data_IF_167904248941
#
_entry.id   IF_167904248941
#
_cell.length_a   1.000
_cell.length_b   1.000
_cell.length_c   1.000
_cell.angle_alpha   90.00
_cell.angle_beta   90.00
_cell.angle_gamma   90.00
#
_symmetry.space_group_name_H-M   'P 1'
#
loop_
_entity.id
_entity.type
_entity.pdbx_description
1 polymer ?
#
# COMPACT_ATOMS: atom_id res chain seq x y z
N UNK A 1 11.68 -14.00 -18.85
CA UNK A 1 11.23 -14.94 -18.14
C UNK A 1 10.70 -15.73 -19.23
N UNK A 2 11.28 -17.62 -19.11
CA UNK A 2 10.76 -18.19 -20.19
C UNK A 2 9.26 -19.05 -19.89
N UNK A 3 7.97 -19.02 -20.61
CA UNK A 3 6.53 -19.84 -19.84
C UNK A 3 6.91 -21.34 -20.14
N UNK A 4 6.59 -22.11 -18.68
CA UNK A 4 6.89 -23.03 -19.26
C UNK A 4 5.27 -24.03 -19.32
N UNK A 5 4.22 -23.01 -19.03
CA UNK A 5 2.49 -23.84 -18.90
C UNK A 5 1.40 -22.80 -19.35
N UNK A 6 0.75 -22.30 -20.10
CA UNK A 6 -0.02 -21.96 -20.25
C UNK A 6 -1.95 -22.76 -20.14
N UNK A 7 -2.57 -22.02 -19.42
CA UNK A 7 -3.74 -22.54 -19.14
C UNK A 7 -5.07 -21.49 -19.74
N UNK A 8 -5.58 -21.37 -20.25
CA UNK A 8 -7.10 -20.64 -20.94
C UNK A 8 -7.96 -21.40 -20.21
N UNK A 9 -9.17 -20.45 -19.48
CA UNK A 9 -10.25 -20.80 -18.47
C UNK A 9 -11.41 -20.20 -19.39
N UNK A 10 -12.57 -20.93 -19.16
CA UNK A 10 -13.95 -20.75 -20.31
C UNK A 10 -14.61 -19.39 -19.54
N UNK A 11 -14.07 -18.30 -18.09
CA UNK A 11 -14.38 -17.51 -17.61
C UNK A 11 -13.88 -16.34 -18.46
N UNK A 12 -12.30 -17.16 -19.09
CA UNK A 12 -11.55 -15.84 -20.04
C UNK A 12 -10.49 -15.51 -19.15
N UNK A 13 -10.27 -16.10 -18.12
CA UNK A 13 -8.87 -15.76 -17.66
C UNK A 13 -8.08 -16.74 -17.93
N UNK A 14 -6.56 -16.06 -17.65
CA UNK A 14 -5.34 -16.80 -18.56
C UNK A 14 -4.77 -17.22 -17.46
N UNK A 15 -3.97 -18.28 -17.48
CA UNK A 15 -2.96 -18.32 -16.14
C UNK A 15 -1.66 -19.06 -16.76
N UNK A 16 -0.69 -18.25 -16.36
CA UNK A 16 0.69 -18.86 -17.53
C UNK A 16 1.76 -19.04 -15.80
N UNK A 17 2.49 -20.18 -15.97
CA UNK A 17 3.26 -20.31 -14.88
C UNK A 17 4.54 -20.67 -15.66
N UNK A 18 5.63 -20.01 -15.23
CA UNK A 18 7.02 -19.67 -15.41
C UNK A 18 8.21 -20.26 -14.78
N UNK A 19 9.31 -20.90 -15.53
CA UNK A 19 9.83 -22.10 -15.72
C UNK A 19 10.72 -21.77 -14.14
N UNK A 20 10.22 -20.53 -13.26
CA UNK A 20 11.18 -20.37 -12.07
C UNK A 20 9.95 -20.35 -10.95
N UNK A 21 8.73 -21.37 -11.33
CA UNK A 21 7.96 -21.36 -10.55
C UNK A 21 7.03 -19.81 -9.77
N UNK A 22 7.28 -19.04 -10.62
CA UNK A 22 6.03 -17.81 -10.37
C UNK A 22 4.92 -18.14 -11.33
N UNK A 23 3.55 -17.70 -11.14
CA UNK A 23 2.37 -17.79 -11.82
C UNK A 23 1.67 -15.98 -12.35
N UNK A 24 1.49 -16.18 -13.22
CA UNK A 24 0.97 -15.08 -14.18
C UNK A 24 -0.74 -15.50 -14.23
N UNK A 25 -1.55 -14.35 -13.47
CA UNK A 25 -3.06 -14.49 -13.81
C UNK A 25 -3.25 -13.77 -14.35
N UNK A 26 -4.40 -13.37 -15.75
CA UNK A 26 -4.56 -12.51 -16.22
C UNK A 26 -5.89 -12.26 -16.83
N UNK A 27 -6.98 -11.90 -16.20
CA UNK A 27 -8.70 -11.49 -16.08
C UNK A 27 -8.88 -10.69 -17.28
N UNK A 28 -10.06 -11.34 -17.74
CA UNK A 28 -10.71 -9.98 -18.72
C UNK A 28 -11.07 -8.95 -18.68
N UNK A 29 -11.46 -8.33 -17.85
CA UNK A 29 -11.23 -6.67 -17.55
C UNK A 29 -9.48 -6.09 -17.37
N UNK A 30 -8.91 -6.48 -17.46
CA UNK A 30 -7.25 -5.95 -17.40
C UNK A 30 -6.60 -6.17 -16.25
N UNK A 31 -7.31 -6.38 -15.64
CA UNK A 31 -6.13 -7.03 -14.16
C UNK A 31 -5.70 -8.13 -14.38
N UNK A 32 -4.38 -8.33 -13.84
CA UNK A 32 -3.32 -9.31 -13.85
C UNK A 32 -2.61 -9.41 -12.36
N UNK A 33 -2.23 -10.83 -12.19
CA UNK A 33 -1.40 -11.33 -10.65
C UNK A 33 -0.88 -11.83 -11.20
N UNK A 34 1.07 -11.38 -10.12
CA UNK A 34 1.85 -12.09 -10.07
C UNK A 34 1.89 -12.93 -9.17
N UNK A 35 2.12 -14.22 -8.62
CA UNK A 35 2.36 -14.98 -7.55
C UNK A 35 3.70 -15.10 -7.63
N UNK A 36 4.66 -15.20 -6.78
CA UNK A 36 6.23 -14.93 -6.44
C UNK A 36 6.41 -17.22 -5.92
N UNK A 37 7.52 -17.38 -6.53
CA UNK A 37 7.66 -18.94 -6.47
C UNK A 37 7.76 -19.37 -4.86
N UNK A 38 7.68 -18.38 -3.98
CA UNK A 38 7.71 -18.66 -2.50
C UNK A 38 6.09 -18.54 -2.36
N UNK A 39 4.94 -18.45 -3.10
CA UNK A 39 3.32 -18.28 -3.11
C UNK A 39 3.20 -17.55 -1.65
N UNK A 40 3.91 -16.59 -1.65
CA UNK A 40 3.69 -15.81 -0.27
C UNK A 40 3.46 -14.22 -0.75
N UNK A 41 4.37 -13.79 -1.88
CA UNK A 41 4.69 -12.71 -2.38
C UNK A 41 3.85 -12.08 -3.76
N UNK A 42 2.47 -11.64 -3.59
CA UNK A 42 1.45 -11.26 -4.46
C UNK A 42 0.98 -9.65 -4.98
N UNK A 43 1.78 -9.50 -6.04
CA UNK A 43 1.51 -8.54 -6.68
C UNK A 43 0.17 -8.26 -8.08
N UNK A 44 -0.57 -7.35 -7.84
CA UNK A 44 -2.16 -7.67 -8.49
C UNK A 44 -1.88 -5.99 -8.91
N UNK A 45 -1.59 -6.07 -10.40
CA UNK A 45 -2.08 -4.57 -11.35
C UNK A 45 -3.70 -4.89 -11.62
N UNK A 46 -4.54 -3.78 -11.25
CA UNK A 46 -5.73 -3.46 -11.68
C UNK A 46 -5.89 -2.36 -12.76
N UNK A 47 -6.84 -2.81 -13.55
CA UNK A 47 -7.28 -2.12 -14.72
C UNK A 47 -7.46 -0.65 -14.89
N UNK A 48 -7.90 -0.26 -13.58
CA UNK A 48 -7.60 1.53 -13.34
C UNK A 48 -6.12 1.85 -13.08
N UNK A 49 -5.42 1.23 -12.93
CA UNK A 49 -3.55 1.32 -12.71
C UNK A 49 -3.19 0.92 -11.43
N UNK A 50 -4.59 0.84 -10.28
CA UNK A 50 -3.56 0.48 -9.69
C UNK A 50 -3.29 -0.40 -9.06
N UNK A 51 -2.28 -0.49 -7.45
CA UNK A 51 -1.39 -1.98 -7.39
C UNK A 51 -1.40 -2.41 -6.30
N UNK A 52 -1.80 -3.53 -5.79
CA UNK A 52 -1.60 -3.87 -4.65
C UNK A 52 -0.70 -5.41 -4.72
N UNK A 53 0.67 -4.91 -3.52
CA UNK A 53 1.23 -6.34 -3.13
C UNK A 53 1.14 -6.60 -1.88
N UNK A 54 1.10 -7.91 -1.69
CA UNK A 54 1.14 -8.59 -0.45
C UNK A 54 2.76 -9.01 -0.56
N UNK A 55 2.86 -9.10 0.94
CA UNK A 55 4.30 -9.05 1.31
C UNK A 55 4.46 -10.64 2.04
N UNK A 56 5.42 -11.22 2.21
CA UNK A 56 5.16 -12.68 3.44
C UNK A 56 5.63 -12.02 4.39
N UNK A 57 5.57 -11.05 5.15
CA UNK A 57 5.35 -10.75 6.47
C UNK A 57 4.14 -9.80 6.66
N UNK A 58 3.49 -10.31 5.96
CA UNK A 58 1.46 -9.70 5.50
C UNK A 58 1.56 -8.35 5.57
N UNK A 59 2.64 -7.83 5.53
CA UNK A 59 2.63 -6.15 4.95
C UNK A 59 1.76 -6.00 3.51
N UNK A 60 0.55 -5.61 3.52
CA UNK A 60 0.15 -4.71 2.32
C UNK A 60 0.30 -3.30 1.48
N UNK A 61 0.65 -3.41 0.06
CA UNK A 61 1.30 -1.97 -0.09
C UNK A 61 0.31 -1.94 -1.19
N UNK A 62 -0.77 -0.74 -1.17
CA UNK A 62 -1.36 -0.32 -1.92
C UNK A 62 -1.54 0.80 -2.74
N UNK A 63 -1.15 1.03 -4.13
CA UNK A 63 -0.60 2.00 -4.85
C UNK A 63 -1.98 2.70 -5.78
N UNK A 64 -2.71 3.86 -5.37
CA UNK A 64 -3.50 4.71 -5.92
C UNK A 64 -3.02 5.30 -7.00
N UNK A 65 -3.08 4.51 -8.30
CA UNK A 65 -2.31 5.51 -9.51
C UNK A 65 -3.47 6.98 -9.80
N UNK A 66 -4.67 7.20 -9.89
CA UNK A 66 -5.43 8.34 -9.54
C UNK A 66 -4.86 9.63 -8.58
N UNK A 67 -4.92 9.17 -7.55
CA UNK A 67 -4.20 9.79 -6.61
C UNK A 67 -2.49 9.93 -6.26
N UNK A 68 -1.85 8.85 -7.06
CA UNK A 68 -0.68 9.19 -6.40
C UNK A 68 -0.34 8.82 -5.45
N UNK A 69 -0.57 7.64 -4.97
CA UNK A 69 -0.97 7.72 -3.01
C UNK A 69 -0.42 6.30 -2.99
N UNK A 70 0.85 6.01 -1.90
CA UNK A 70 1.05 4.53 -1.39
C UNK A 70 0.05 4.42 -0.42
N UNK A 71 -0.42 3.72 0.34
CA UNK A 71 -1.03 2.75 1.36
C UNK A 71 -0.69 1.92 1.91
N UNK A 72 0.22 1.93 2.78
CA UNK A 72 1.03 -0.03 3.30
C UNK A 72 -0.06 -0.24 4.81
N UNK A 73 -0.21 -0.90 4.80
CA UNK A 73 -1.07 -1.45 5.80
C UNK A 73 0.04 -2.82 6.60
N UNK A 74 0.43 -2.35 7.73
CA UNK A 74 1.66 -3.19 8.56
C UNK A 74 0.69 -4.20 9.34
N UNK A 75 1.17 -5.52 9.81
CA UNK A 75 0.97 -6.43 10.41
C UNK A 75 0.32 -6.58 11.80
N UNK A 76 0.56 -4.85 12.08
CA UNK A 76 0.52 -4.63 13.77
C UNK A 76 -0.67 -3.85 13.33
N UNK A 77 -1.21 -3.64 12.40
CA UNK A 77 -2.49 -2.87 11.74
C UNK A 77 -1.92 -1.32 11.91
N UNK A 78 -0.86 -0.68 11.67
CA UNK A 78 0.06 0.35 11.76
C UNK A 78 -0.64 0.59 10.13
N UNK A 79 -0.99 1.73 9.60
CA UNK A 79 -1.15 2.37 8.07
C UNK A 79 -0.56 3.53 8.38
N UNK A 80 0.43 3.39 6.76
CA UNK A 80 0.90 4.48 6.56
C UNK A 80 0.72 5.28 5.33
N UNK A 81 0.19 5.82 5.01
CA UNK A 81 0.16 6.79 3.55
C UNK A 81 0.91 7.63 3.31
N UNK A 82 1.32 7.96 2.16
CA UNK A 82 2.44 8.32 1.36
C UNK A 82 2.03 9.30 -0.09
N UNK A 83 1.95 10.63 0.01
CA UNK A 83 1.36 11.25 -0.78
C UNK A 83 1.92 12.12 -1.72
N UNK A 84 1.27 12.16 -2.63
CA UNK A 84 2.91 13.12 -4.08
C UNK A 84 3.21 14.10 -3.43
N UNK A 85 2.79 14.88 -2.80
CA UNK A 85 3.35 16.52 -1.96
C UNK A 85 4.39 16.30 -1.21
N UNK A 86 5.04 14.84 -1.00
CA UNK A 86 5.55 14.49 0.06
C UNK A 86 5.05 14.54 1.74
N UNK A 87 4.00 14.70 1.66
CA UNK A 87 2.87 14.43 2.80
C UNK A 87 3.16 13.31 3.65
N UNK A 88 3.47 12.64 4.75
CA UNK A 88 3.54 11.25 4.95
C UNK A 88 2.09 11.56 6.22
N UNK A 89 1.19 10.32 6.47
CA UNK A 89 0.64 10.41 7.39
C UNK A 89 0.30 8.73 7.73
N UNK A 90 0.96 8.45 9.43
CA UNK A 90 0.62 7.54 10.03
C UNK A 90 -0.29 7.31 10.82
N UNK A 91 -1.32 6.41 10.92
CA UNK A 91 -2.57 5.86 11.63
C UNK A 91 -2.58 4.34 12.44
N UNK A 92 -2.50 4.96 13.44
CA UNK A 92 -1.94 3.75 14.57
C UNK A 92 -3.20 3.08 14.97
N UNK A 93 -3.35 1.65 15.14
CA UNK A 93 -4.39 0.50 15.62
C UNK A 93 -4.90 1.54 16.81
N UNK A 94 -4.39 2.29 17.69
CA UNK A 94 -4.80 2.72 18.88
C UNK A 94 -6.24 4.11 18.39
N UNK A 95 -6.16 4.82 17.31
CA UNK A 95 -6.87 5.67 16.44
C UNK A 95 -5.91 6.97 16.63
N UNK A 96 -4.57 7.02 17.20
CA UNK A 96 -3.97 8.18 17.00
C UNK A 96 -3.38 8.36 15.53
N UNK A 97 -3.66 9.68 15.06
CA UNK A 97 -2.52 10.05 13.87
C UNK A 97 -1.41 10.75 13.81
N UNK A 98 -0.74 10.60 12.76
CA UNK A 98 0.69 11.31 13.04
C UNK A 98 1.37 12.13 11.54
N UNK A 99 0.85 13.16 11.03
CA UNK A 99 0.89 14.01 10.10
C UNK A 99 2.19 14.27 9.76
N UNK A 100 2.61 14.12 9.06
CA UNK A 100 4.58 14.95 8.43
C UNK A 100 4.13 15.99 7.37
N UNK A 101 3.79 17.06 7.33
CA UNK A 101 3.59 17.57 6.48
C UNK A 101 5.38 17.75 5.36
N UNK A 102 5.22 18.47 4.18
CA UNK A 102 6.39 18.79 3.35
C UNK A 102 7.70 19.69 4.27
N UNK A 103 6.72 20.80 4.88
CA UNK A 103 7.67 21.15 5.46
C UNK A 103 8.54 20.97 7.14
N UNK A 104 8.46 19.79 6.69
CA UNK A 104 8.88 18.87 8.24
C UNK A 104 8.14 19.04 9.65
N UNK A 105 6.97 20.14 9.46
CA UNK A 105 6.00 19.89 10.63
C UNK A 105 5.60 18.65 11.36
N UNK A 106 5.39 18.03 12.22
CA UNK A 106 4.55 17.00 12.43
C UNK A 106 3.46 17.33 13.11
N UNK A 107 2.62 16.77 12.85
CA UNK A 107 1.12 17.18 13.79
C UNK A 107 0.63 15.93 14.07
N UNK A 108 0.41 15.43 15.50
CA UNK A 108 -0.23 14.49 16.11
C UNK A 108 -1.84 14.89 16.58
N UNK A 109 -2.33 13.88 16.45
CA UNK A 109 -3.92 13.98 16.15
C UNK A 109 -4.75 12.72 17.51
N UNK A 110 -4.67 13.37 18.44
CA UNK A 110 -4.83 12.33 20.02
C UNK A 110 -6.55 11.97 19.63
N UNK A 111 -7.02 10.56 20.25
CA UNK A 111 -8.27 10.48 20.37
C UNK A 111 -9.39 10.72 21.24
N UNK A 112 -8.64 12.20 22.23
CA UNK A 112 -9.69 12.82 23.07
C UNK A 112 -9.82 13.89 22.46
N UNK A 113 -9.22 14.03 21.42
CA UNK A 113 -9.30 15.81 20.58
C UNK A 113 -8.17 16.32 20.88
N UNK A 114 -7.47 16.13 21.30
CA UNK A 114 -5.92 17.16 21.66
C UNK A 114 -5.07 17.15 20.53
N UNK A 115 -4.91 18.29 19.69
CA UNK A 115 -3.34 18.44 18.39
C UNK A 115 -2.22 18.57 19.22
N UNK A 116 -1.25 18.53 18.97
CA UNK A 116 -0.08 18.80 19.24
C UNK A 116 1.12 18.70 17.71
N UNK A 117 1.17 19.95 17.26
CA UNK A 117 2.44 20.17 16.30
C UNK A 117 3.65 20.79 16.74
N UNK A 118 4.80 19.94 16.19
CA UNK A 118 6.13 20.18 16.45
C UNK A 118 6.73 20.79 14.80
N UNK A 119 6.95 22.24 15.17
CA UNK A 119 7.91 22.48 13.85
C UNK A 119 9.36 22.09 13.85
N UNK A 120 9.79 22.31 12.66
CA UNK A 120 11.34 21.78 12.25
C UNK A 120 12.54 22.86 13.66
N UNK A 121 12.29 24.06 13.98
CA UNK A 121 13.08 24.73 14.72
C UNK A 121 12.96 24.01 16.44
N UNK A 122 12.05 23.15 16.48
CA UNK A 122 11.46 22.74 17.94
C UNK A 122 10.26 23.34 18.62
N UNK A 123 9.83 24.31 17.81
CA UNK A 123 8.64 24.75 18.37
C UNK A 123 7.44 23.78 18.67
N UNK A 124 6.60 24.05 20.05
CA UNK A 124 5.91 22.92 19.88
C UNK A 124 4.61 23.81 20.44
N UNK A 125 3.53 23.49 19.89
CA UNK A 125 2.12 24.25 19.97
C UNK A 125 1.28 22.89 19.91
N UNK A 126 0.24 23.19 21.30
CA UNK A 126 -0.80 22.30 21.45
C UNK A 126 -1.84 22.90 21.88
N UNK A 127 -2.99 22.30 21.39
CA UNK A 127 -4.39 22.78 21.22
C UNK A 127 -5.31 21.64 21.66
N UNK A 128 -6.51 22.40 22.80
CA UNK A 128 -7.54 21.45 23.10
C UNK A 128 -8.63 21.99 23.03
N UNK A 129 -9.42 21.28 22.59
CA UNK A 129 -10.68 20.97 22.48
C UNK A 129 -11.84 21.57 22.81
#
# INVERSE_FOLDING_TARGET
>A
EEIERETAYPDGKVEKVLRNGCHLIFFPNGTWKKVGSDGKTVTTTFFNGDVKQVMPDQTVIYYYADAKTTHTTYADGLELLQFPNGQIEKHYPDGKKEITFPDQTIKNLFTDGQEESIFPDGTIVRIQR
#
